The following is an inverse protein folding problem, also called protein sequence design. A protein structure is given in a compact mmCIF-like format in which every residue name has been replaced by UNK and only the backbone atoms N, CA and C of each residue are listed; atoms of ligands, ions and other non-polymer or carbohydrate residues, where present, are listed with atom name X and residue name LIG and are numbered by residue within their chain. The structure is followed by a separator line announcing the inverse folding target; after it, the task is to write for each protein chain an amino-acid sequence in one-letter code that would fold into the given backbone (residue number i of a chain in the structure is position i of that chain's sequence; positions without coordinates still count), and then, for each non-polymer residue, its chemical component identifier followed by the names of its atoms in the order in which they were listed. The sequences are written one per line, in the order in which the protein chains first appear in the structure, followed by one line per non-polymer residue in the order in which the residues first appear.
data_IF_301204776979
#
_entry.id   IF_301204776979
#
_cell.length_a   1.000
_cell.length_b   1.000
_cell.length_c   1.000
_cell.angle_alpha   90.00
_cell.angle_beta   90.00
_cell.angle_gamma   90.00
#
_symmetry.space_group_name_H-M   'P 1'
#
loop_
_entity.id
_entity.type
_entity.pdbx_description
1 polymer ?
#
# COMPACT_ATOMS: atom_id res chain seq x y z
N UNK A 1 7.61 8.45 27.78
CA UNK A 1 6.77 7.71 29.02
C UNK A 1 4.88 7.97 28.36
N UNK A 2 4.44 7.31 28.15
CA UNK A 2 2.71 7.31 27.68
C UNK A 2 2.27 8.16 28.64
N UNK A 3 1.07 8.53 27.72
CA UNK A 3 -0.08 9.54 28.20
C UNK A 3 -1.21 8.57 29.04
N UNK A 4 -1.69 8.87 29.66
CA UNK A 4 -3.08 8.63 30.24
C UNK A 4 -4.05 8.77 29.60
N UNK A 5 -4.64 8.05 28.83
CA UNK A 5 -5.86 7.87 27.85
C UNK A 5 -7.38 7.32 28.45
N UNK A 6 -6.98 7.09 30.03
CA UNK A 6 -8.43 6.20 30.43
C UNK A 6 -9.54 7.03 30.15
N UNK A 7 -9.82 8.17 29.72
CA UNK A 7 -11.27 8.67 29.58
C UNK A 7 -11.43 8.76 27.76
N UNK A 8 -10.46 8.63 27.50
CA UNK A 8 -10.87 7.93 26.15
C UNK A 8 -10.90 7.02 25.86
N UNK A 9 -10.59 5.56 26.03
CA UNK A 9 -10.72 4.17 26.55
C UNK A 9 -12.64 4.40 27.42
N UNK A 10 -12.47 4.70 28.31
CA UNK A 10 -13.95 4.80 28.58
C UNK A 10 -15.13 5.29 27.61
N UNK A 11 -14.57 6.73 27.33
CA UNK A 11 -15.48 7.04 26.14
C UNK A 11 -15.85 5.81 25.34
N UNK A 12 -14.85 5.37 24.15
CA UNK A 12 -14.53 4.31 23.20
C UNK A 12 -15.47 3.19 24.00
N UNK A 13 -15.44 2.78 24.67
CA UNK A 13 -16.47 1.52 25.42
C UNK A 13 -17.67 1.64 25.85
N UNK A 14 -18.17 2.56 26.09
CA UNK A 14 -19.39 3.81 25.84
C UNK A 14 -20.31 3.44 24.28
N UNK A 15 -19.22 4.14 23.19
CA UNK A 15 -19.55 3.85 22.21
C UNK A 15 -18.79 2.66 21.07
N UNK A 16 -19.18 1.57 21.15
CA UNK A 16 -18.76 0.52 21.02
C UNK A 16 -18.61 0.36 19.27
N UNK A 17 -20.23 1.14 18.69
CA UNK A 17 -20.72 1.19 17.31
C UNK A 17 -19.32 2.58 16.78
N UNK A 18 -19.00 3.21 16.89
CA UNK A 18 -17.58 4.47 17.25
C UNK A 18 -16.84 3.92 15.90
N UNK A 19 -16.40 2.91 15.84
CA UNK A 19 -15.02 2.42 15.65
C UNK A 19 -15.66 1.38 14.16
N UNK A 20 -17.28 0.88 13.92
CA UNK A 20 -17.88 0.43 12.79
C UNK A 20 -17.21 1.05 11.40
N UNK A 21 -17.01 0.31 10.50
CA UNK A 21 -16.33 0.53 8.98
C UNK A 21 -15.32 0.88 9.20
N UNK A 22 -14.18 0.87 10.07
CA UNK A 22 -13.42 1.45 9.50
C UNK A 22 -12.63 1.04 7.79
N UNK A 23 -12.09 1.65 6.84
CA UNK A 23 -11.84 1.25 5.48
C UNK A 23 -10.51 1.48 5.42
N UNK A 24 -9.62 0.68 4.45
CA UNK A 24 -8.17 0.48 4.73
C UNK A 24 -7.37 0.63 2.92
N UNK A 25 -6.83 1.00 3.08
CA UNK A 25 -6.04 0.90 1.91
C UNK A 25 -4.80 0.74 2.04
N UNK A 26 -3.55 -0.45 1.17
CA UNK A 26 -2.22 -0.32 0.94
C UNK A 26 -1.74 -0.11 0.05
N UNK A 27 -0.60 0.21 -0.23
CA UNK A 27 0.43 0.56 -1.66
C UNK A 27 1.54 0.04 -0.73
N UNK A 28 2.46 -1.01 -1.53
CA UNK A 28 3.32 -1.72 -1.81
C UNK A 28 4.43 -1.86 -2.96
N UNK A 29 5.63 -1.25 -2.58
CA UNK A 29 6.59 -1.41 -3.85
C UNK A 29 7.50 -2.37 -3.60
N UNK A 30 8.10 -2.88 -5.06
CA UNK A 30 9.15 -3.89 -5.06
C UNK A 30 9.64 -3.56 -6.35
N UNK A 31 11.23 -3.71 -6.26
CA UNK A 31 12.26 -4.08 -8.08
C UNK A 31 11.66 -5.61 -8.46
N UNK A 32 11.66 -5.28 -9.68
CA UNK A 32 12.11 -6.30 -10.53
C UNK A 32 13.40 -6.34 -10.79
N UNK A 33 13.77 -7.95 -10.70
CA UNK A 33 15.38 -8.12 -10.45
C UNK A 33 15.25 -9.41 -11.46
N UNK A 34 16.76 -9.43 -12.18
CA UNK A 34 17.12 -10.76 -12.82
C UNK A 34 17.21 -11.86 -11.69
N UNK A 35 17.15 -12.95 -12.14
CA UNK A 35 17.65 -14.12 -10.91
C UNK A 35 18.96 -14.27 -10.35
N UNK A 36 20.10 -13.32 -10.61
CA UNK A 36 21.46 -12.93 -10.07
C UNK A 36 21.03 -11.59 -8.98
N UNK A 37 19.49 -11.20 -9.08
CA UNK A 37 19.29 -9.89 -8.07
C UNK A 37 19.82 -8.52 -9.16
N UNK A 38 20.14 -8.94 -9.89
CA UNK A 38 20.69 -7.58 -9.91
C UNK A 38 19.15 -7.10 -10.94
N UNK A 39 19.31 -5.17 -11.22
CA UNK A 39 17.98 -4.55 -11.44
C UNK A 39 17.45 -5.10 -13.12
N UNK A 40 15.98 -5.10 -13.18
CA UNK A 40 15.95 -5.38 -14.77
C UNK A 40 15.96 -4.59 -15.12
N UNK A 41 16.04 -4.41 -16.22
CA UNK A 41 16.53 -2.95 -17.62
C UNK A 41 15.40 -3.28 -18.26
N UNK A 42 14.38 -3.99 -18.66
CA UNK A 42 13.20 -4.42 -19.21
C UNK A 42 12.31 -3.15 -18.75
N UNK A 43 11.12 -3.09 -20.12
CA UNK A 43 10.36 -1.98 -20.08
C UNK A 43 9.13 -2.40 -18.53
N UNK A 44 8.33 -2.04 -18.09
CA UNK A 44 7.12 -2.32 -17.54
C UNK A 44 6.61 -3.43 -18.32
N UNK A 45 6.05 -5.01 -17.36
CA UNK A 45 5.44 -6.10 -18.64
C UNK A 45 4.32 -5.34 -19.21
N UNK A 46 4.14 -5.82 -19.88
CA UNK A 46 3.06 -5.78 -21.22
C UNK A 46 1.53 -6.20 -20.66
N UNK A 47 1.86 -7.15 -20.13
CA UNK A 47 0.60 -8.24 -19.39
C UNK A 47 -0.41 -7.10 -18.07
N UNK A 48 0.57 -6.04 -17.73
CA UNK A 48 0.02 -5.11 -16.42
C UNK A 48 -0.60 -4.04 -17.30
N UNK A 49 -0.64 -3.60 -19.27
CA UNK A 49 -0.95 -2.86 -19.28
C UNK A 49 -0.02 -1.04 -19.14
N UNK A 50 -1.12 -0.01 -19.07
CA UNK A 50 -0.32 0.90 -18.68
C UNK A 50 -0.38 1.62 -17.55
N UNK A 51 1.09 1.59 -17.18
CA UNK A 51 1.42 2.11 -15.54
C UNK A 51 0.68 3.24 -14.84
N UNK A 52 0.50 4.27 -15.87
CA UNK A 52 -0.53 5.78 -15.88
C UNK A 52 -1.79 5.49 -15.85
N UNK A 53 -2.08 4.47 -15.85
CA UNK A 53 -3.74 4.65 -15.79
C UNK A 53 -4.43 3.29 -15.35
N UNK A 54 -3.51 2.32 -15.08
CA UNK A 54 -4.32 1.11 -14.31
C UNK A 54 -4.00 1.48 -12.71
N UNK A 55 -5.35 1.16 -12.44
CA UNK A 55 -5.90 0.80 -11.28
C UNK A 55 -5.39 0.27 -9.98
N UNK A 56 -4.48 -0.82 -10.13
CA UNK A 56 -3.91 -1.40 -8.97
C UNK A 56 -2.70 -1.68 -9.07
N UNK A 57 -2.06 -1.65 -9.86
CA UNK A 57 -0.82 -2.05 -10.78
C UNK A 57 0.21 -0.67 -11.04
N UNK A 58 1.07 0.28 -10.94
CA UNK A 58 1.78 0.89 -11.54
C UNK A 58 3.22 0.70 -11.44
N UNK A 59 3.93 1.77 -11.68
CA UNK A 59 5.43 1.79 -11.28
C UNK A 59 5.15 3.27 -10.72
N UNK A 60 6.41 3.41 -9.33
CA UNK A 60 7.08 4.81 -8.55
C UNK A 60 7.99 4.98 -9.63
N UNK A 61 9.01 5.39 -8.90
CA UNK A 61 10.20 6.52 -9.33
C UNK A 61 10.43 5.63 -10.47
N UNK A 62 11.04 5.04 -10.73
CA UNK A 62 11.96 3.96 -11.55
C UNK A 62 11.09 3.13 -12.62
N UNK A 63 11.38 2.55 -13.76
CA UNK A 63 10.54 1.48 -14.54
C UNK A 63 10.36 0.30 -13.77
N UNK A 64 11.61 -0.05 -13.47
CA UNK A 64 11.44 -1.41 -12.37
C UNK A 64 10.80 -1.07 -10.89
N UNK A 65 10.59 -0.42 -10.78
CA UNK A 65 10.01 -0.17 -9.34
C UNK A 65 8.50 -0.17 -9.26
N UNK A 66 7.34 -1.92 -9.18
CA UNK A 66 6.33 -1.75 -9.34
C UNK A 66 5.76 -1.37 -7.80
N UNK A 67 4.80 -0.50 -8.53
CA UNK A 67 4.15 -0.37 -6.88
C UNK A 67 2.72 -0.82 -6.55
N UNK A 68 2.23 -1.64 -5.85
CA UNK A 68 0.79 -2.33 -5.66
C UNK A 68 -0.49 -2.00 -5.09
N UNK A 69 -1.22 -1.11 -5.77
CA UNK A 69 -2.06 -0.42 -4.82
C UNK A 69 -3.58 -1.17 -4.80
N UNK A 70 -4.13 -1.36 -3.47
CA UNK A 70 -5.68 -2.20 -3.13
C UNK A 70 -6.64 -0.75 -3.78
N UNK A 71 -8.11 -1.43 -3.87
CA UNK A 71 -8.97 -0.53 -4.30
C UNK A 71 -9.64 -0.32 -2.67
#
# INVERSE_FOLDING_TARGET
MIPDVSQALTWLERHPQALKGIQRGLERETLRVNADGTLATTGHPDALGSALTHKWVTTDFAEALLEFITR
#
